data_IF_519366273631
#
_entry.id   IF_519366273631
#
_cell.length_a   1.000
_cell.length_b   1.000
_cell.length_c   1.000
_cell.angle_alpha   90.00
_cell.angle_beta   90.00
_cell.angle_gamma   90.00
#
_symmetry.space_group_name_H-M   'P 1'
#
loop_
_entity.id
_entity.type
_entity.pdbx_description
1 polymer ?
#
# COMPACT_ATOMS: atom_id res chain seq x y z
N UNK A 1 15.51 7.56 -57.34
CA UNK A 1 14.14 8.86 -56.91
C UNK A 1 13.31 9.14 -57.63
N UNK A 2 13.12 9.53 -59.31
CA UNK A 2 12.07 10.10 -59.68
C UNK A 2 10.79 8.63 -59.90
N UNK A 3 11.26 7.49 -60.41
CA UNK A 3 10.53 6.10 -60.54
C UNK A 3 10.51 6.07 -58.82
N UNK A 4 10.32 6.62 -58.12
CA UNK A 4 9.64 6.26 -56.69
C UNK A 4 8.43 7.39 -56.05
N UNK A 5 8.88 8.57 -56.73
CA UNK A 5 7.87 9.90 -56.89
C UNK A 5 6.46 9.80 -57.85
N UNK A 6 7.29 8.74 -58.88
CA UNK A 6 6.17 9.08 -59.60
C UNK A 6 5.12 8.15 -59.80
N UNK A 7 5.15 6.99 -58.52
CA UNK A 7 4.13 5.96 -57.69
C UNK A 7 3.25 6.34 -56.80
N UNK A 8 3.77 8.03 -56.24
CA UNK A 8 3.10 8.67 -55.50
C UNK A 8 1.27 9.27 -55.87
N UNK A 9 0.47 9.89 -54.67
CA UNK A 9 -0.70 9.90 -55.11
C UNK A 9 -0.17 11.79 -55.22
N UNK A 10 -0.94 12.37 -56.02
CA UNK A 10 -0.49 13.82 -55.82
C UNK A 10 -0.43 14.48 -54.58
N UNK A 11 -1.48 14.22 -53.61
CA UNK A 11 -1.51 14.51 -52.38
C UNK A 11 -0.25 14.01 -51.42
N UNK A 12 0.07 12.94 -51.74
CA UNK A 12 1.63 13.06 -50.39
C UNK A 12 2.26 13.39 -51.48
N UNK A 13 2.84 13.99 -52.79
CA UNK A 13 3.43 14.53 -53.15
C UNK A 13 3.62 16.19 -53.37
N UNK A 14 2.32 16.62 -52.73
CA UNK A 14 2.59 17.84 -52.29
C UNK A 14 2.56 18.20 -50.35
N UNK A 15 2.24 17.10 -50.20
CA UNK A 15 3.07 16.86 -48.68
C UNK A 15 3.89 16.86 -48.36
N UNK A 16 4.99 15.96 -49.67
CA UNK A 16 7.03 15.94 -49.52
C UNK A 16 7.20 17.29 -49.63
N UNK A 17 6.66 18.01 -50.89
CA UNK A 17 6.97 19.25 -51.12
C UNK A 17 7.29 20.28 -50.19
N UNK A 18 5.83 20.45 -49.38
CA UNK A 18 5.80 21.12 -48.39
C UNK A 18 7.00 20.60 -47.40
N UNK A 19 7.00 19.81 -46.80
CA UNK A 19 8.02 19.46 -45.71
C UNK A 19 9.36 19.80 -46.10
N UNK A 20 9.54 19.65 -47.61
CA UNK A 20 11.19 20.69 -48.18
C UNK A 20 11.16 21.70 -48.55
N UNK A 21 10.43 22.37 -48.28
CA UNK A 21 9.66 24.44 -48.13
C UNK A 21 9.94 24.76 -49.67
N UNK A 22 9.51 23.79 -50.40
CA UNK A 22 8.82 24.00 -52.03
C UNK A 22 7.52 25.14 -51.46
N UNK A 23 7.31 26.38 -52.30
CA UNK A 23 6.49 27.29 -52.17
C UNK A 23 5.27 27.10 -53.55
N UNK A 24 4.14 27.76 -53.39
CA UNK A 24 2.87 27.34 -54.27
C UNK A 24 2.69 25.79 -54.98
N UNK A 25 2.72 25.00 -53.67
CA UNK A 25 2.64 23.67 -54.19
C UNK A 25 1.47 23.03 -54.45
N UNK A 26 0.32 24.16 -54.14
CA UNK A 26 -1.14 23.69 -54.80
C UNK A 26 -1.63 23.97 -56.27
N UNK A 27 -0.88 24.89 -57.02
CA UNK A 27 -0.54 25.31 -58.23
C UNK A 27 0.18 24.21 -59.27
N UNK A 28 0.89 23.40 -58.80
CA UNK A 28 1.86 22.45 -59.38
C UNK A 28 1.06 21.72 -60.25
N UNK A 29 1.65 21.36 -61.22
CA UNK A 29 1.57 19.53 -61.93
C UNK A 29 1.92 18.64 -61.14
N UNK A 30 2.10 17.21 -61.52
CA UNK A 30 2.46 16.36 -60.70
C UNK A 30 3.73 15.98 -61.08
N UNK A 31 3.98 16.13 -62.25
CA UNK A 31 5.52 16.62 -62.83
C UNK A 31 6.40 17.76 -62.15
N UNK A 32 6.12 18.96 -62.67
CA UNK A 32 7.05 19.86 -62.05
C UNK A 32 7.12 19.79 -60.38
N UNK A 33 6.19 18.92 -59.44
CA UNK A 33 6.32 18.53 -58.29
C UNK A 33 7.63 17.30 -58.46
N UNK A 34 7.74 16.60 -58.84
CA UNK A 34 8.34 15.47 -59.15
C UNK A 34 9.85 15.89 -59.79
N UNK A 35 10.25 16.75 -60.34
CA UNK A 35 11.30 17.56 -61.31
C UNK A 35 11.74 18.58 -59.71
N UNK A 36 10.68 18.68 -59.37
CA UNK A 36 11.36 20.14 -58.15
C UNK A 36 12.10 19.42 -56.88
N UNK A 37 11.22 17.87 -56.46
CA UNK A 37 11.79 17.54 -55.72
C UNK A 37 13.18 16.45 -55.51
N UNK A 38 13.30 16.65 -56.92
CA UNK A 38 14.57 15.58 -57.51
C UNK A 38 15.45 16.29 -57.62
N UNK A 39 15.39 17.74 -57.98
CA UNK A 39 16.30 18.43 -57.84
C UNK A 39 16.73 19.11 -56.35
N UNK A 40 16.45 19.53 -55.51
CA UNK A 40 16.37 20.18 -53.77
C UNK A 40 17.23 18.31 -53.49
N UNK A 41 17.15 17.03 -53.68
CA UNK A 41 17.70 16.03 -53.55
C UNK A 41 18.94 15.47 -54.16
N UNK A 42 18.94 16.29 -55.35
CA UNK A 42 20.63 16.50 -55.92
C UNK A 42 21.51 17.19 -54.96
N UNK A 43 21.05 18.70 -55.00
CA UNK A 43 21.61 19.53 -53.76
C UNK A 43 22.48 19.08 -52.47
N UNK A 44 21.23 18.28 -52.64
CA UNK A 44 22.22 17.55 -50.63
C UNK A 44 22.86 16.98 -50.28
N UNK A 45 23.12 15.84 -51.84
CA UNK A 45 24.05 15.58 -52.11
C UNK A 45 25.71 15.69 -52.65
N UNK A 46 25.48 17.05 -53.22
CA UNK A 46 26.55 17.90 -53.10
C UNK A 46 27.29 18.37 -52.17
N UNK A 47 26.50 19.00 -50.76
CA UNK A 47 27.01 19.36 -50.03
C UNK A 47 27.51 18.60 -48.78
N UNK A 48 27.04 17.25 -49.10
CA UNK A 48 27.86 15.93 -48.51
C UNK A 48 29.66 15.15 -48.72
N UNK A 49 29.76 16.08 -50.21
CA UNK A 49 30.83 15.23 -50.67
C UNK A 49 32.10 16.25 -50.53
N UNK A 50 31.66 17.43 -50.17
CA UNK A 50 33.37 18.38 -50.35
C UNK A 50 33.60 18.78 -48.59
N UNK A 51 34.42 17.73 -47.96
CA UNK A 51 35.38 18.62 -47.21
C UNK A 51 36.10 17.25 -46.62
N UNK A 52 37.71 17.30 -47.20
CA UNK A 52 38.86 16.56 -46.36
C UNK A 52 39.44 16.99 -45.69
N UNK A 53 39.76 15.52 -44.84
CA UNK A 53 40.92 15.76 -43.89
C UNK A 53 42.29 16.29 -44.15
N UNK A 54 42.78 17.14 -42.47
CA UNK A 54 43.95 17.64 -42.33
C UNK A 54 44.09 16.90 -41.22
N UNK A 55 44.55 16.50 -40.53
CA UNK A 55 45.56 15.89 -39.20
C UNK A 55 47.08 16.29 -39.21
N UNK A 56 47.19 17.02 -38.36
CA UNK A 56 48.56 17.17 -37.81
C UNK A 56 49.02 16.98 -35.97
N UNK A 57 49.30 16.06 -35.51
CA UNK A 57 49.81 15.81 -34.29
C UNK A 57 51.23 16.99 -34.10
N UNK A 58 51.65 17.38 -32.82
CA UNK A 58 52.70 17.95 -32.47
C UNK A 58 52.37 17.73 -30.51
N UNK A 59 53.22 17.27 -29.84
CA UNK A 59 52.92 17.68 -28.32
C UNK A 59 53.98 18.36 -27.47
N UNK A 60 53.88 18.94 -26.88
CA UNK A 60 54.80 19.57 -25.68
C UNK A 60 54.23 20.89 -24.69
N UNK A 61 53.77 20.00 -23.31
CA UNK A 61 54.47 20.98 -21.88
C UNK A 61 53.75 22.26 -22.00
N UNK A 62 53.49 22.47 -20.85
CA UNK A 62 53.11 22.72 -19.23
C UNK A 62 51.94 23.10 -18.82
N UNK A 63 51.99 22.65 -17.60
CA UNK A 63 51.04 22.70 -16.89
C UNK A 63 51.67 24.20 -16.01
N UNK A 64 51.09 24.76 -14.83
CA UNK A 64 49.38 25.21 -14.55
C UNK A 64 49.56 26.61 -13.71
N UNK A 65 48.15 27.10 -13.91
CA UNK A 65 48.06 28.44 -13.25
C UNK A 65 46.26 28.04 -13.07
N UNK A 66 46.24 28.17 -11.39
CA UNK A 66 45.21 28.36 -10.28
C UNK A 66 44.01 29.70 -10.74
N UNK A 67 43.24 29.44 -11.16
CA UNK A 67 42.12 30.62 -10.47
C UNK A 67 40.72 30.47 -10.42
N UNK A 68 40.37 30.73 -8.68
CA UNK A 68 39.09 29.97 -8.36
C UNK A 68 38.52 31.52 -8.55
N UNK A 69 37.68 31.28 -8.75
CA UNK A 69 36.05 32.15 -9.18
C UNK A 69 34.98 31.47 -9.16
N UNK A 70 33.62 31.60 -7.98
CA UNK A 70 32.05 31.51 -8.23
C UNK A 70 31.43 30.61 -8.69
N UNK A 71 31.66 29.45 -8.53
CA UNK A 71 30.21 28.42 -8.74
C UNK A 71 28.65 29.44 -8.31
N UNK A 72 28.06 29.56 -9.21
CA UNK A 72 26.77 30.15 -9.29
C UNK A 72 25.87 28.75 -9.41
N UNK A 73 25.51 28.41 -7.95
CA UNK A 73 24.27 27.49 -8.73
C UNK A 73 23.32 27.80 -9.16
N UNK A 74 22.91 27.18 -10.25
CA UNK A 74 21.86 27.10 -11.18
C UNK A 74 20.72 26.36 -10.40
N UNK A 75 20.07 27.13 -9.62
CA UNK A 75 18.74 25.99 -9.10
C UNK A 75 17.73 24.90 -10.54
N UNK A 76 18.01 24.06 -11.00
CA UNK A 76 17.64 22.97 -11.98
C UNK A 76 16.36 23.05 -11.30
N UNK A 77 15.02 24.73 -11.58
CA UNK A 77 13.94 24.23 -11.99
C UNK A 77 13.71 24.01 -13.67
N UNK A 78 13.15 22.84 -13.41
CA UNK A 78 12.81 21.89 -14.67
C UNK A 78 11.83 22.15 -15.41
N UNK A 79 11.50 23.30 -15.98
CA UNK A 79 10.42 23.82 -16.85
C UNK A 79 10.40 22.44 -17.63
N UNK A 80 9.38 21.27 -18.16
CA UNK A 80 9.04 20.65 -18.89
C UNK A 80 9.33 20.99 -20.53
N UNK A 81 10.02 20.65 -21.34
CA UNK A 81 10.53 20.66 -22.43
C UNK A 81 9.24 21.43 -23.32
N UNK A 82 9.20 22.28 -24.06
CA UNK A 82 7.93 22.44 -24.51
C UNK A 82 7.39 21.59 -25.66
N UNK A 83 7.86 20.57 -26.25
CA UNK A 83 7.56 19.12 -27.12
C UNK A 83 6.67 18.26 -26.31
N UNK A 84 6.45 17.99 -24.71
CA UNK A 84 6.43 17.41 -24.22
C UNK A 84 4.49 17.92 -23.49
N UNK A 85 4.59 19.29 -23.83
CA UNK A 85 3.39 20.08 -23.83
C UNK A 85 2.10 20.02 -25.04
N UNK A 86 2.99 19.76 -25.95
CA UNK A 86 1.87 19.54 -27.05
C UNK A 86 0.93 17.79 -27.04
N UNK A 87 1.80 16.82 -26.18
CA UNK A 87 1.49 15.64 -26.20
C UNK A 87 0.45 15.74 -25.16
N UNK A 88 0.68 16.34 -23.85
CA UNK A 88 -0.26 16.31 -22.85
C UNK A 88 -1.48 16.54 -22.89
N UNK A 89 -2.40 15.82 -22.67
CA UNK A 89 -3.78 15.58 -22.50
C UNK A 89 -4.36 16.79 -21.40
N UNK A 90 -3.81 17.29 -20.69
CA UNK A 90 -4.48 17.57 -19.49
C UNK A 90 -5.03 17.44 -18.07
N UNK A 91 -5.48 15.93 -18.40
CA UNK A 91 -5.85 14.66 -17.71
C UNK A 91 -4.66 14.15 -16.69
N UNK A 92 -4.87 14.36 -15.43
CA UNK A 92 -3.70 13.56 -14.61
C UNK A 92 -4.23 12.54 -14.14
N UNK A 93 -3.12 11.23 -14.57
CA UNK A 93 -3.21 10.11 -13.86
C UNK A 93 -2.65 10.04 -12.04
N UNK A 94 -3.63 9.49 -11.35
CA UNK A 94 -3.33 9.62 -9.92
C UNK A 94 -3.82 7.75 -9.52
N UNK A 95 -3.18 6.89 -9.45
CA UNK A 95 -3.65 5.68 -9.11
C UNK A 95 -2.62 4.66 -8.51
N UNK A 96 -2.15 3.77 -7.78
CA UNK A 96 -1.97 2.62 -7.62
C UNK A 96 -0.93 2.03 -8.81
N UNK A 97 0.34 1.95 -9.06
CA UNK A 97 1.06 1.03 -10.06
C UNK A 97 0.72 -0.30 -9.89
N UNK A 98 0.34 -0.87 -10.54
CA UNK A 98 1.06 -2.77 -10.72
C UNK A 98 2.12 -3.23 -12.09
N UNK A 99 3.35 -3.08 -11.50
CA UNK A 99 4.03 -3.80 -12.71
C UNK A 99 3.58 -4.98 -12.83
N UNK A 100 3.49 -5.43 -14.46
CA UNK A 100 3.32 -6.85 -14.91
C UNK A 100 4.21 -7.45 -15.09
N UNK A 101 4.92 -9.01 -14.74
CA UNK A 101 5.55 -9.95 -15.28
C UNK A 101 7.23 -9.48 -16.28
N UNK A 102 6.12 -8.77 -17.41
CA UNK A 102 7.19 -8.55 -18.81
C UNK A 102 7.79 -7.11 -18.83
N UNK A 103 7.36 -6.57 -17.46
CA UNK A 103 8.49 -4.93 -16.97
C UNK A 103 7.44 -3.97 -17.32
N UNK A 104 6.49 -4.28 -18.05
CA UNK A 104 5.51 -2.73 -18.25
C UNK A 104 4.46 -2.71 -16.73
N UNK A 105 4.06 -1.53 -16.97
CA UNK A 105 2.81 -1.44 -15.44
C UNK A 105 1.41 -1.00 -16.00
N UNK A 106 0.46 -1.06 -15.10
CA UNK A 106 -0.37 -0.01 -14.94
C UNK A 106 -0.72 0.85 -13.71
N UNK A 107 -1.21 2.36 -13.71
CA UNK A 107 -1.41 3.05 -13.08
C UNK A 107 -3.40 2.41 -12.85
N UNK A 108 -3.66 1.73 -11.91
CA UNK A 108 -5.16 0.76 -11.26
C UNK A 108 -5.42 2.22 -10.55
N UNK A 109 -6.55 3.16 -11.18
CA UNK A 109 -7.59 4.15 -10.76
C UNK A 109 -8.89 4.04 -10.06
N UNK A 110 -9.10 2.76 -10.03
CA UNK A 110 -10.42 2.31 -9.38
C UNK A 110 -9.75 0.98 -8.48
N UNK A 111 -10.23 1.28 -7.46
CA UNK A 111 -10.47 0.41 -6.26
C UNK A 111 -8.80 -0.56 -6.13
N UNK A 112 -8.05 -0.30 -6.64
CA UNK A 112 -6.20 -0.85 -7.16
C UNK A 112 -6.91 -1.98 -8.20
N UNK A 113 -8.12 -2.10 -9.02
CA UNK A 113 -8.19 -3.30 -9.54
C UNK A 113 -8.56 -2.70 -11.19
N UNK A 114 -8.13 -3.41 -12.21
CA UNK A 114 -8.21 -3.29 -13.52
C UNK A 114 -9.60 -2.51 -13.96
N UNK A 115 -9.63 -1.11 -14.53
CA UNK A 115 -10.16 -0.19 -14.68
C UNK A 115 -10.12 0.02 -16.40
N UNK A 116 -11.38 0.69 -17.11
CA UNK A 116 -11.13 1.32 -18.27
C UNK A 116 -9.93 2.54 -18.57
N UNK A 117 -10.16 2.88 -17.59
CA UNK A 117 -9.69 4.11 -16.86
C UNK A 117 -8.00 4.36 -16.62
N UNK A 118 -7.20 2.86 -16.78
CA UNK A 118 -6.33 2.36 -16.75
C UNK A 118 -5.05 3.00 -17.48
N UNK A 119 -3.62 3.43 -16.88
CA UNK A 119 -3.17 4.11 -17.82
C UNK A 119 -1.72 3.75 -17.78
N UNK A 120 -1.04 3.28 -18.96
CA UNK A 120 0.50 2.22 -19.20
C UNK A 120 1.14 3.38 -18.66
N UNK A 121 2.32 2.44 -18.11
CA UNK A 121 3.72 2.68 -17.75
C UNK A 121 4.41 2.41 -18.56
N UNK A 122 5.66 2.81 -19.31
CA UNK A 122 6.62 2.19 -19.56
C UNK A 122 7.74 1.43 -19.05
N UNK A 123 8.37 0.79 -19.28
CA UNK A 123 9.32 -0.41 -18.61
C UNK A 123 10.37 0.74 -18.10
N UNK A 124 10.82 1.92 -19.70
CA UNK A 124 11.99 2.57 -19.35
C UNK A 124 11.40 3.94 -18.10
N UNK A 125 10.02 4.16 -17.71
CA UNK A 125 10.15 4.75 -17.02
C UNK A 125 10.12 4.40 -15.23
N UNK A 126 9.33 2.74 -15.24
CA UNK A 126 9.59 2.31 -14.11
C UNK A 126 11.33 1.97 -13.40
N UNK A 127 11.72 1.35 -14.53
CA UNK A 127 13.23 1.59 -13.67
C UNK A 127 13.79 2.65 -13.79
N UNK A 128 13.87 4.11 -14.38
CA UNK A 128 14.51 5.46 -14.17
C UNK A 128 14.04 5.51 -12.77
N UNK A 129 12.97 5.60 -12.40
CA UNK A 129 12.53 5.92 -11.24
C UNK A 129 12.07 4.82 -9.96
N UNK A 130 12.87 3.60 -10.34
CA UNK A 130 12.55 2.88 -9.46
C UNK A 130 11.34 2.45 -8.59
N UNK A 131 10.04 2.46 -9.65
CA UNK A 131 8.98 2.23 -9.31
C UNK A 131 8.64 0.90 -9.08
N UNK A 132 8.13 0.48 -8.08
CA UNK A 132 7.28 -0.81 -7.87
C UNK A 132 5.77 -1.00 -7.99
N UNK A 133 5.29 -2.15 -7.94
CA UNK A 133 4.22 -2.44 -7.78
C UNK A 133 3.56 -2.04 -6.12
N UNK A 134 2.39 -1.03 -5.85
CA UNK A 134 2.24 -0.57 -5.00
C UNK A 134 2.41 0.92 -4.72
N UNK A 135 3.31 1.32 -5.69
CA UNK A 135 3.77 3.07 -5.51
C UNK A 135 2.10 3.70 -6.13
N UNK A 136 1.44 4.66 -5.08
CA UNK A 136 0.76 5.62 -5.83
C UNK A 136 1.60 6.56 -6.54
N UNK A 137 1.38 6.76 -8.00
CA UNK A 137 1.90 7.40 -8.76
C UNK A 137 0.91 8.63 -9.60
N UNK A 138 1.54 9.72 -9.68
CA UNK A 138 0.81 11.25 -9.83
C UNK A 138 1.33 11.35 -11.25
N UNK A 139 0.81 11.43 -11.84
CA UNK A 139 1.49 12.62 -13.46
C UNK A 139 0.80 12.77 -14.77
N UNK A 140 0.77 13.36 -15.69
CA UNK A 140 0.12 13.87 -17.03
C UNK A 140 0.31 12.76 -17.78
N UNK A 141 -0.92 12.64 -18.46
CA UNK A 141 -1.52 11.29 -19.56
C UNK A 141 -1.20 11.89 -20.70
N UNK A 142 -0.67 11.14 -21.66
CA UNK A 142 -0.43 11.43 -23.12
C UNK A 142 -1.77 11.67 -23.27
N UNK A 143 -2.57 12.00 -24.58
CA UNK A 143 -3.81 12.23 -25.71
C UNK A 143 -3.42 10.69 -26.37
N UNK A 144 -4.80 9.73 -26.07
CA UNK A 144 -4.61 8.20 -26.55
C UNK A 144 -5.13 8.42 -28.21
N UNK A 145 -3.89 8.12 -28.54
CA UNK A 145 -4.58 7.22 -30.32
C UNK A 145 -6.16 6.53 -30.43
N UNK A 146 -6.37 7.05 -31.89
CA UNK A 146 -7.05 5.41 -32.02
C UNK A 146 -7.09 4.30 -31.80
N UNK A 147 -6.09 4.18 -32.06
CA UNK A 147 -4.95 2.80 -31.70
C UNK A 147 -4.80 2.10 -30.63
N UNK A 148 -4.90 3.00 -29.63
CA UNK A 148 -4.12 2.61 -28.24
C UNK A 148 -5.48 1.63 -27.87
N UNK A 149 -5.31 1.04 -27.01
CA UNK A 149 -6.58 0.89 -25.91
C UNK A 149 -6.63 0.97 -24.44
N UNK A 150 -5.34 2.09 -24.22
CA UNK A 150 -5.20 2.48 -22.84
C UNK A 150 -4.39 4.23 -22.97
N UNK A 151 -4.82 4.83 -22.30
CA UNK A 151 -3.54 6.38 -22.65
C UNK A 151 -2.11 5.99 -21.57
N UNK A 152 -1.06 6.36 -22.34
CA UNK A 152 0.27 6.28 -21.39
C UNK A 152 0.70 7.42 -20.49
N UNK A 153 1.14 7.26 -19.91
CA UNK A 153 1.55 8.30 -18.92
C UNK A 153 2.91 9.22 -19.37
N UNK A 154 2.85 9.99 -19.63
CA UNK A 154 3.67 11.29 -19.83
C UNK A 154 4.87 11.23 -19.31
N UNK A 155 4.49 12.00 -18.15
CA UNK A 155 5.63 11.90 -16.98
C UNK A 155 5.09 11.94 -15.20
N UNK A 156 5.87 11.74 -14.87
CA UNK A 156 5.94 11.85 -13.41
C UNK A 156 5.94 12.84 -12.72
N UNK A 157 5.05 13.40 -11.62
CA UNK A 157 5.07 14.25 -10.89
C UNK A 157 5.47 14.26 -9.64
N UNK A 158 4.90 13.01 -8.74
CA UNK A 158 5.09 12.74 -7.55
C UNK A 158 5.03 10.93 -7.57
N UNK A 159 5.56 10.23 -6.69
CA UNK A 159 5.56 9.19 -6.57
C UNK A 159 5.41 8.89 -5.08
N UNK A 160 3.57 8.43 -4.28
CA UNK A 160 3.85 8.08 -2.82
C UNK A 160 3.57 9.83 -2.27
N UNK A 161 3.29 10.69 -2.82
CA UNK A 161 3.30 12.28 -2.48
C UNK A 161 4.64 12.63 -2.59
N UNK A 162 5.53 12.10 -3.19
CA UNK A 162 6.79 12.36 -2.87
C UNK A 162 7.48 12.86 -3.83
N UNK A 163 8.41 13.65 -3.84
CA UNK A 163 8.93 14.11 -5.09
C UNK A 163 9.77 12.28 -5.75
N UNK A 164 9.74 12.71 -6.89
CA UNK A 164 9.97 11.53 -7.72
C UNK A 164 11.97 10.85 -7.23
N UNK A 165 12.98 12.33 -7.09
CA UNK A 165 13.67 11.15 -6.81
C UNK A 165 14.35 10.54 -5.10
N UNK A 166 12.85 10.91 -4.13
CA UNK A 166 12.91 10.60 -3.07
C UNK A 166 12.31 8.67 -3.14
N UNK A 167 12.23 8.20 -4.31
CA UNK A 167 11.81 7.10 -4.42
C UNK A 167 12.69 6.53 -4.91
N UNK A 168 13.93 7.36 -5.63
CA UNK A 168 14.71 6.41 -6.52
C UNK A 168 16.20 5.90 -4.79
N UNK A 169 16.12 6.82 -4.18
CA UNK A 169 16.63 6.29 -2.93
C UNK A 169 16.25 5.70 -1.64
N UNK A 170 15.43 5.36 -1.72
CA UNK A 170 14.37 4.19 -0.81
C UNK A 170 14.70 2.66 -0.84
N UNK A 171 15.26 2.04 0.81
CA UNK A 171 15.61 1.04 0.58
C UNK A 171 14.44 -0.09 0.30
N UNK A 172 14.73 -1.28 -0.16
CA UNK A 172 13.82 -2.20 0.05
C UNK A 172 13.38 -2.21 1.02
N UNK A 173 11.68 -2.89 1.06
CA UNK A 173 11.37 -3.30 2.54
C UNK A 173 11.82 -4.95 2.97
N UNK A 174 12.28 -5.55 1.72
CA UNK A 174 12.58 -7.02 2.76
C UNK A 174 13.94 -6.78 3.49
N UNK A 175 15.03 -5.61 2.83
CA UNK A 175 16.29 -5.68 3.07
C UNK A 175 16.23 -4.29 4.81
N UNK A 176 15.11 -4.50 4.85
CA UNK A 176 15.04 -3.41 6.24
C UNK A 176 14.72 -4.58 7.66
N UNK A 177 15.71 -3.94 8.96
CA UNK A 177 16.02 -4.63 9.78
C UNK A 177 15.04 -4.92 10.58
N UNK A 178 13.94 -6.45 10.82
CA UNK A 178 12.64 -6.45 11.58
C UNK A 178 13.58 -6.34 13.13
N UNK A 179 12.90 -5.41 13.70
CA UNK A 179 12.55 -5.61 15.39
C UNK A 179 11.11 -6.16 16.08
N UNK A 180 11.38 -6.17 17.80
CA UNK A 180 9.94 -6.19 18.30
C UNK A 180 9.01 -4.91 18.34
N UNK A 181 8.14 -4.67 18.30
CA UNK A 181 7.09 -3.67 18.41
C UNK A 181 8.09 -3.03 20.62
N UNK A 182 7.96 -1.40 20.07
CA UNK A 182 9.10 -0.87 21.15
C UNK A 182 8.69 0.36 21.38
N UNK A 183 7.34 0.68 20.73
CA UNK A 183 6.70 1.72 20.75
C UNK A 183 4.94 1.43 20.34
N UNK A 184 4.40 2.08 22.03
CA UNK A 184 2.91 1.80 22.32
C UNK A 184 2.04 2.53 21.31
N UNK A 185 1.15 1.78 21.00
CA UNK A 185 -0.10 2.43 20.27
C UNK A 185 -1.23 2.75 21.00
N UNK A 186 -1.22 4.29 21.86
CA UNK A 186 -2.51 3.72 23.07
C UNK A 186 -3.40 4.11 22.22
N UNK A 187 -4.61 3.18 22.83
CA UNK A 187 -5.81 2.96 22.50
C UNK A 187 -7.10 4.30 23.34
N UNK A 188 -6.24 4.50 24.52
CA UNK A 188 -6.48 5.66 25.32
C UNK A 188 -6.59 6.88 24.62
N UNK A 189 -7.66 7.90 24.41
CA UNK A 189 -7.75 8.88 24.22
C UNK A 189 -7.92 10.03 25.10
N UNK A 190 -6.58 11.21 24.96
CA UNK A 190 -6.53 12.13 26.48
C UNK A 190 -7.98 13.05 26.43
N UNK A 191 -8.24 12.76 27.47
CA UNK A 191 -9.51 14.25 27.76
C UNK A 191 -10.84 14.00 26.64
N UNK A 192 -10.72 12.63 25.91
CA UNK A 192 -11.99 12.39 25.03
C UNK A 192 -12.52 10.98 25.98
N UNK A 193 -13.64 10.58 25.46
CA UNK A 193 -14.93 9.56 26.27
C UNK A 193 -14.11 8.28 25.71
N UNK A 194 -13.22 7.97 26.67
CA UNK A 194 -12.55 6.05 26.86
C UNK A 194 -13.75 4.83 26.69
N UNK A 195 -13.96 4.30 25.89
CA UNK A 195 -14.60 2.68 25.64
C UNK A 195 -13.71 1.92 26.70
N UNK A 196 -14.59 1.09 27.20
CA UNK A 196 -13.84 0.04 28.44
C UNK A 196 -12.98 -1.06 27.60
N UNK A 197 -13.81 -1.11 26.31
CA UNK A 197 -13.21 -1.92 25.16
C UNK A 197 -11.56 -1.61 24.55
N UNK A 198 -11.46 0.08 24.69
CA UNK A 198 -10.09 0.33 24.14
C UNK A 198 -9.36 0.34 25.57
N UNK A 199 -9.38 0.76 26.65
CA UNK A 199 -9.15 0.82 27.99
C UNK A 199 -8.47 -0.50 28.01
N UNK A 200 -9.52 -1.54 27.93
CA UNK A 200 -9.35 -3.60 28.35
C UNK A 200 -7.97 -3.79 27.37
N UNK A 201 -8.35 -3.03 25.91
CA UNK A 201 -7.75 -3.83 24.87
C UNK A 201 -6.11 -2.77 25.46
N UNK A 202 -5.93 -1.78 25.78
CA UNK A 202 -4.59 -0.93 25.52
C UNK A 202 -3.91 -1.96 26.59
N UNK A 203 -4.61 -2.03 27.91
CA UNK A 203 -3.77 -2.69 29.32
C UNK A 203 -3.30 -4.53 28.83
N UNK A 204 -4.26 -5.08 28.58
CA UNK A 204 -4.17 -6.57 28.23
C UNK A 204 -3.60 -6.94 27.04
N UNK A 205 -3.65 -6.37 26.27
CA UNK A 205 -3.23 -6.56 24.75
C UNK A 205 -2.79 -5.50 23.94
N UNK A 206 -1.59 -5.01 24.79
CA UNK A 206 -0.92 -3.79 24.02
C UNK A 206 -0.30 -3.80 22.43
N UNK A 207 -0.90 -2.93 21.90
CA UNK A 207 -0.65 -2.86 20.78
C UNK A 207 0.63 -1.51 20.27
N UNK A 208 1.73 -2.54 19.56
CA UNK A 208 2.52 -1.61 19.32
C UNK A 208 2.85 -1.63 17.79
N UNK A 209 3.81 -0.09 17.43
CA UNK A 209 4.31 0.10 16.03
C UNK A 209 5.15 -1.37 15.63
N UNK A 210 4.49 -1.94 14.40
CA UNK A 210 4.51 -3.06 13.73
C UNK A 210 4.02 -4.66 14.63
N UNK A 211 2.83 -4.27 15.04
CA UNK A 211 2.64 -5.29 16.23
C UNK A 211 1.57 -6.15 14.50
N UNK A 212 1.73 -7.40 14.73
CA UNK A 212 1.21 -8.95 13.84
C UNK A 212 -0.06 -8.97 15.14
N UNK A 213 -0.85 -8.31 15.43
CA UNK A 213 -2.38 -8.76 16.27
C UNK A 213 -3.52 -9.49 15.36
N UNK A 214 -3.97 -10.37 16.09
CA UNK A 214 -5.12 -11.31 15.90
C UNK A 214 -6.66 -11.10 16.90
N UNK A 215 -7.52 -10.34 16.20
CA UNK A 215 -8.64 -10.70 16.92
C UNK A 215 -9.57 -11.50 16.44
N UNK A 216 -9.56 -12.54 17.70
CA UNK A 216 -10.43 -13.76 17.43
C UNK A 216 -11.42 -13.54 18.25
N UNK A 217 -12.78 -13.65 16.86
CA UNK A 217 -13.68 -13.49 17.13
C UNK A 217 -14.83 -14.59 16.83
N UNK A 218 -15.72 -15.17 17.82
CA UNK A 218 -16.73 -16.19 17.35
C UNK A 218 -17.98 -14.93 16.89
N UNK A 219 -18.92 -15.89 15.90
CA UNK A 219 -20.11 -14.54 15.33
C UNK A 219 -20.73 -13.48 16.11
N UNK A 220 -21.34 -12.42 15.69
CA UNK A 220 -21.41 -11.55 16.65
C UNK A 220 -21.37 -11.35 18.13
N UNK A 221 -20.03 -11.58 18.65
CA UNK A 221 -19.40 -10.90 19.45
C UNK A 221 -18.57 -9.66 19.60
N UNK A 222 -19.31 -8.87 18.62
CA UNK A 222 -18.94 -7.08 18.47
C UNK A 222 -17.40 -7.02 17.82
N UNK A 223 -17.05 -7.98 17.06
CA UNK A 223 -16.11 -7.55 16.51
C UNK A 223 -15.90 -6.22 15.70
N UNK A 224 -17.18 -6.01 14.77
CA UNK A 224 -17.31 -4.68 13.84
C UNK A 224 -16.96 -3.54 14.81
N UNK A 225 -17.94 -3.64 15.85
CA UNK A 225 -17.60 -2.36 16.50
C UNK A 225 -16.16 -2.09 16.94
N UNK A 226 -15.42 -3.58 17.15
CA UNK A 226 -14.20 -3.40 18.44
C UNK A 226 -13.13 -2.77 17.37
N UNK A 227 -13.05 -3.29 16.04
CA UNK A 227 -12.59 -2.47 14.78
C UNK A 227 -12.47 -0.97 14.71
N UNK A 228 -14.16 -0.75 14.09
CA UNK A 228 -14.27 0.64 14.38
C UNK A 228 -13.68 1.68 15.46
N UNK A 229 -13.37 1.15 16.73
CA UNK A 229 -13.00 2.12 17.99
C UNK A 229 -11.86 2.00 17.92
N UNK A 230 -11.35 0.73 17.29
CA UNK A 230 -9.15 1.11 17.46
C UNK A 230 -9.17 1.47 16.39
N UNK A 231 -10.27 1.72 15.19
CA UNK A 231 -9.89 2.69 13.63
C UNK A 231 -9.89 4.40 14.21
N UNK A 232 -10.94 4.73 14.63
CA UNK A 232 -11.31 6.13 15.95
C UNK A 232 -10.04 6.22 16.79
N UNK A 233 -9.55 5.69 17.38
CA UNK A 233 -8.88 5.66 18.29
C UNK A 233 -6.95 6.06 17.57
N UNK A 234 -7.26 5.48 16.56
CA UNK A 234 -5.74 5.40 16.51
C UNK A 234 -6.07 6.90 15.16
N UNK A 235 -6.73 6.85 14.43
CA UNK A 235 -7.02 8.61 13.99
C UNK A 235 -6.55 9.51 14.60
N UNK A 236 -7.37 9.42 15.45
CA UNK A 236 -7.01 10.59 16.89
C UNK A 236 -6.09 10.69 17.25
N UNK A 237 -5.76 9.64 18.02
CA UNK A 237 -4.13 9.75 18.43
C UNK A 237 -3.02 9.84 17.66
N UNK A 238 -3.11 9.52 16.35
CA UNK A 238 -1.99 9.02 15.80
C UNK A 238 -2.30 9.82 13.97
N UNK A 239 -2.89 11.15 13.81
CA UNK A 239 -3.33 11.50 12.66
C UNK A 239 -1.90 10.80 11.93
N UNK A 240 -0.96 10.86 11.96
CA UNK A 240 -0.28 11.20 11.12
C UNK A 240 0.25 9.34 10.61
N UNK A 241 0.04 8.84 11.47
CA UNK A 241 -0.53 6.77 10.92
C UNK A 241 -1.23 6.89 9.60
N UNK A 242 -0.47 6.31 8.94
CA UNK A 242 -1.66 6.21 7.24
C UNK A 242 -2.53 4.23 7.85
N UNK A 243 -3.61 4.82 8.32
CA UNK A 243 -4.91 3.54 8.29
C UNK A 243 -5.57 3.58 7.15
N UNK A 244 -5.08 1.96 6.90
CA UNK A 244 -5.57 1.11 5.80
C UNK A 244 -7.12 0.00 6.37
N UNK A 245 -7.95 -0.06 6.15
CA UNK A 245 -9.04 -0.94 6.45
C UNK A 245 -9.21 -1.40 5.08
N UNK A 246 -8.99 -2.96 4.75
CA UNK A 246 -8.92 -4.07 4.16
C UNK A 246 -10.21 -4.62 4.52
N UNK A 247 -11.66 -4.52 3.67
CA UNK A 247 -12.69 -5.23 4.05
C UNK A 247 -12.61 -6.74 3.13
N UNK A 248 -12.65 -7.54 3.18
CA UNK A 248 -12.31 -9.43 2.67
C UNK A 248 -13.62 -9.97 2.83
N UNK A 249 -14.78 -9.76 1.51
CA UNK A 249 -15.99 -10.89 1.79
C UNK A 249 -17.19 -10.56 2.87
N UNK A 250 -16.98 -9.40 2.67
CA UNK A 250 -17.80 -9.01 4.18
C UNK A 250 -19.44 -8.19 2.97
N UNK A 251 -20.01 -7.54 4.15
CA UNK A 251 -21.05 -7.31 3.70
C UNK A 251 -21.51 -5.82 3.31
N UNK A 252 -22.23 -5.46 2.35
CA UNK A 252 -22.17 -4.27 1.58
C UNK A 252 -22.18 -3.17 2.37
N UNK A 253 -23.06 -3.60 3.01
CA UNK A 253 -24.05 -2.42 4.37
C UNK A 253 -22.94 -1.95 5.55
N UNK A 254 -22.07 -2.78 5.85
CA UNK A 254 -20.92 -3.02 6.42
C UNK A 254 -19.66 -2.13 6.10
N UNK A 255 -19.28 -2.46 4.66
CA UNK A 255 -18.51 -1.64 3.92
C UNK A 255 -18.93 -0.07 4.35
N UNK A 256 -20.44 -0.01 3.49
CA UNK A 256 -20.72 1.25 3.77
C UNK A 256 -20.54 1.57 5.01
N UNK A 257 -21.28 1.32 5.57
CA UNK A 257 -20.87 2.01 7.59
C UNK A 257 -19.32 2.29 8.05
N UNK A 258 -18.69 1.52 7.65
CA UNK A 258 -17.11 1.60 7.61
C UNK A 258 -16.37 2.78 7.31
N UNK A 259 -16.80 3.14 5.95
CA UNK A 259 -16.55 4.34 5.17
C UNK A 259 -17.14 5.65 5.79
N UNK A 260 -18.55 5.48 6.04
CA UNK A 260 -18.80 6.80 6.97
C UNK A 260 -18.42 6.32 8.15
N UNK A 261 -18.07 6.06 8.33
CA UNK A 261 -17.71 6.14 10.06
C UNK A 261 -15.82 6.47 10.05
N UNK A 262 -15.23 6.37 9.62
CA UNK A 262 -13.71 6.54 10.02
C UNK A 262 -13.24 7.61 8.42
N UNK A 263 -12.98 8.55 8.71
CA UNK A 263 -12.77 9.61 7.77
C UNK A 263 -11.14 10.42 8.45
N UNK A 264 -10.21 10.21 7.83
CA UNK A 264 -9.37 11.49 7.79
C UNK A 264 -8.65 11.15 6.54
N UNK A 265 -7.96 12.43 6.34
CA UNK A 265 -6.98 12.77 5.03
C UNK A 265 -5.88 11.12 5.04
N UNK A 266 -5.38 10.71 6.07
CA UNK A 266 -4.17 9.46 6.04
C UNK A 266 -5.11 7.97 6.03
N UNK A 267 -6.48 8.45 5.79
CA UNK A 267 -7.19 7.23 6.09
C UNK A 267 -7.59 6.68 4.64
N UNK A 268 -7.80 4.95 4.15
CA UNK A 268 -7.97 4.23 2.88
C UNK A 268 -8.51 3.25 3.19
N UNK A 269 -10.09 2.89 3.02
CA UNK A 269 -10.79 1.93 3.05
C UNK A 269 -10.79 1.45 1.71
N UNK A 270 -10.29 0.34 1.88
CA UNK A 270 -10.52 -0.54 0.24
C UNK A 270 -11.25 -1.91 0.82
N UNK A 271 -11.83 -2.45 -0.57
CA UNK A 271 -13.26 -3.91 0.20
C UNK A 271 -13.54 -4.57 -1.43
N UNK A 272 -13.69 -5.81 -1.08
CA UNK A 272 -14.04 -6.39 -1.74
C UNK A 272 -15.04 -7.07 -1.15
N UNK A 273 -16.35 -7.02 -1.93
CA UNK A 273 -17.81 -7.15 -0.96
C UNK A 273 -17.84 -9.16 -1.00
N UNK A 274 -18.79 -9.76 -0.64
CA UNK A 274 -18.79 -11.03 -0.85
C UNK A 274 -19.15 -11.93 -2.46
N UNK A 275 -20.36 -10.35 -3.01
CA UNK A 275 -20.67 -10.53 -4.12
C UNK A 275 -19.17 -10.73 -5.67
N UNK A 276 -18.59 -10.79 -5.08
CA UNK A 276 -17.05 -10.84 -6.06
C UNK A 276 -16.66 -12.12 -5.48
N UNK A 277 -15.54 -12.49 -6.57
CA UNK A 277 -15.00 -13.94 -6.90
C UNK A 277 -13.68 -13.74 -6.11
N UNK A 278 -13.66 -14.75 -5.67
CA UNK A 278 -12.23 -14.96 -4.50
C UNK A 278 -10.97 -14.45 -5.61
N UNK A 279 -11.12 -14.40 -6.53
CA UNK A 279 -9.79 -13.75 -7.12
C UNK A 279 -9.58 -12.60 -7.27
N UNK A 280 -10.78 -11.61 -7.09
CA UNK A 280 -10.58 -10.46 -6.55
C UNK A 280 -10.28 -10.02 -5.41
N UNK A 281 -10.66 -10.50 -4.43
CA UNK A 281 -10.34 -10.81 -2.73
C UNK A 281 -8.67 -10.80 -2.83
N UNK A 282 -8.15 -12.21 -3.60
CA UNK A 282 -6.51 -12.31 -3.55
C UNK A 282 -5.53 -11.07 -4.36
N UNK A 283 -6.18 -10.37 -5.22
CA UNK A 283 -5.48 -9.57 -5.81
C UNK A 283 -5.88 -8.33 -5.14
N UNK A 284 -6.76 -7.72 -4.78
CA UNK A 284 -7.14 -6.64 -3.78
C UNK A 284 -5.90 -6.30 -2.25
N UNK A 285 -6.06 -8.22 -1.80
CA UNK A 285 -4.86 -7.49 -0.69
C UNK A 285 -3.63 -8.15 -1.04
N UNK A 286 -2.83 -8.49 -2.46
CA UNK A 286 -1.67 -8.13 -3.23
C UNK A 286 -1.69 -6.87 -3.07
N UNK A 287 -2.35 -5.79 -3.50
CA UNK A 287 -2.44 -4.61 -3.77
C UNK A 287 -1.89 -3.75 -2.78
N UNK A 288 -2.92 -4.19 -1.85
CA UNK A 288 -2.98 -3.42 -0.34
C UNK A 288 -1.62 -3.50 0.83
N UNK A 289 -1.20 -4.74 0.35
CA UNK A 289 0.18 -5.33 1.39
C UNK A 289 1.34 -4.43 0.40
N UNK A 290 1.56 -4.48 -1.09
CA UNK A 290 2.73 -3.74 -1.95
C UNK A 290 2.50 -2.24 -1.68
N UNK A 291 0.92 -1.67 -1.33
CA UNK A 291 0.81 -0.13 -1.02
C UNK A 291 1.42 -0.07 0.44
N UNK A 292 1.07 -0.52 1.52
CA UNK A 292 2.04 -0.73 2.85
C UNK A 292 3.45 -0.50 2.85
N UNK A 293 4.09 -1.90 2.24
CA UNK A 293 5.22 -1.37 1.88
C UNK A 293 5.85 -0.74 1.39
N UNK A 294 5.26 0.15 -0.11
CA UNK A 294 6.02 1.26 0.27
C UNK A 294 6.04 2.37 1.09
N UNK A 295 4.65 2.44 1.34
CA UNK A 295 4.78 4.29 2.59
C UNK A 295 5.83 3.48 3.91
N UNK A 296 6.13 1.86 3.91
CA UNK A 296 6.91 2.36 5.25
C UNK A 296 8.54 2.45 4.68
N UNK A 297 9.15 1.91 3.26
CA UNK A 297 10.22 2.22 2.54
C UNK A 297 10.32 3.47 2.90
N UNK A 298 9.61 4.57 2.56
CA UNK A 298 9.54 5.76 2.69
C UNK A 298 9.23 6.44 4.11
N UNK A 299 9.53 5.46 5.01
CA UNK A 299 9.62 5.49 6.83
C UNK A 299 8.44 6.14 7.51
N UNK A 300 7.88 5.81 6.59
CA UNK A 300 6.24 5.61 7.46
C UNK A 300 5.61 4.63 8.08
N UNK A 301 4.58 5.07 9.37
CA UNK A 301 4.13 3.98 10.23
C UNK A 301 2.74 3.87 9.53
N UNK A 302 2.14 2.81 8.91
CA UNK A 302 1.45 2.08 8.62
C UNK A 302 0.94 0.98 9.60
N UNK A 303 -1.02 1.05 9.48
CA UNK A 303 -1.81 0.25 10.11
C UNK A 303 -2.53 -0.43 9.09
N UNK A 304 -2.75 -1.96 9.02
CA UNK A 304 -3.67 -2.45 8.26
C UNK A 304 -4.57 -3.06 9.20
N UNK A 305 -5.86 -2.55 9.29
CA UNK A 305 -7.34 -3.09 9.47
C UNK A 305 -8.20 -4.24 8.92
N UNK A 306 -7.58 -5.55 9.12
CA UNK A 306 -8.08 -6.54 7.36
C UNK A 306 -9.51 -6.94 8.34
N UNK A 307 -10.35 -7.14 8.24
CA UNK A 307 -11.57 -8.07 8.50
C UNK A 307 -12.05 -8.71 6.95
N UNK A 308 -11.61 -10.18 6.76
CA UNK A 308 -11.05 -10.65 7.71
C UNK A 308 -9.83 -12.01 7.10
N UNK A 309 -8.90 -12.29 8.04
CA UNK A 309 -8.11 -13.28 7.55
C UNK A 309 -8.31 -14.33 7.38
N UNK A 310 -9.57 -15.31 7.70
CA UNK A 310 -10.25 -16.46 8.09
C UNK A 310 -10.98 -16.45 6.19
N UNK A 311 -11.84 -15.16 5.96
CA UNK A 311 -11.82 -15.23 4.81
C UNK A 311 -10.98 -15.29 3.82
N UNK A 312 -9.88 -14.15 3.88
CA UNK A 312 -8.92 -14.43 2.97
C UNK A 312 -8.11 -15.42 2.39
N UNK A 313 -7.91 -16.61 3.75
CA UNK A 313 -7.51 -17.70 3.42
C UNK A 313 -8.31 -18.42 2.66
N UNK A 314 -9.40 -18.45 3.08
CA UNK A 314 -10.87 -18.99 2.45
C UNK A 314 -10.49 -18.73 0.66
N UNK A 315 -10.60 -17.57 0.55
CA UNK A 315 -10.53 -16.73 -1.03
C UNK A 315 -9.21 -17.64 -1.62
N UNK A 316 -8.14 -17.70 -0.60
CA UNK A 316 -6.66 -18.32 -1.32
C UNK A 316 -6.90 -19.85 -1.83
N UNK A 317 -7.86 -20.36 -0.73
CA UNK A 317 -7.80 -22.05 -0.84
C UNK A 317 -8.95 -22.34 -2.67
N UNK A 318 -9.42 -21.33 -2.48
CA UNK A 318 -10.40 -21.92 -3.85
C UNK A 318 -9.78 -21.61 -5.26
N UNK A 319 -9.05 -20.54 -5.35
CA UNK A 319 -8.39 -20.11 -6.09
C UNK A 319 -6.52 -20.95 -6.68
N UNK A 320 -6.14 -20.72 -5.38
CA UNK A 320 -4.53 -21.85 -5.37
C UNK A 320 -4.75 -22.94 -6.45
N UNK A 321 -4.14 -23.28 -7.46
CA UNK A 321 -3.77 -24.73 -7.51
C UNK A 321 -3.70 -25.85 -6.98
N UNK A 322 -4.48 -26.59 -6.89
CA UNK A 322 -4.38 -27.99 -5.79
C UNK A 322 -2.82 -28.95 -5.58
N UNK A 323 -2.25 -28.57 -4.40
CA UNK A 323 -1.30 -29.04 -4.17
C UNK A 323 -1.02 -30.95 -4.10
N UNK A 324 -2.30 -31.19 -4.15
CA UNK A 324 -2.63 -32.77 -4.20
C UNK A 324 -2.21 -33.29 -2.66
N UNK A 325 -2.19 -32.23 -1.59
CA UNK A 325 -2.31 -32.63 -0.42
C UNK A 325 -3.44 -31.79 0.11
N UNK A 326 -4.03 -32.70 1.49
CA UNK A 326 -4.97 -31.92 1.92
C UNK A 326 -5.05 -31.63 4.03
N UNK A 327 -5.15 -30.45 4.78
CA UNK A 327 -5.23 -31.12 5.62
C UNK A 327 -6.84 -31.14 6.09
N UNK A 328 -6.90 -31.31 7.44
CA UNK A 328 -8.14 -31.05 8.09
C UNK A 328 -9.07 -30.37 7.94
N UNK A 329 -10.09 -30.27 7.66
CA UNK A 329 -11.07 -29.42 6.91
C UNK A 329 -11.28 -28.96 5.33
N UNK A 330 -10.27 -29.44 5.18
CA UNK A 330 -10.28 -29.60 3.16
C UNK A 330 -9.64 -28.47 2.42
N UNK A 331 -8.67 -28.18 3.70
CA UNK A 331 -7.42 -26.87 3.94
C UNK A 331 -6.33 -27.42 2.63
N UNK A 332 -5.78 -26.64 1.31
CA UNK A 332 -4.70 -26.88 0.99
C UNK A 332 -3.38 -26.03 1.62
N UNK A 333 -2.65 -26.85 1.92
CA UNK A 333 -1.58 -26.44 2.84
C UNK A 333 -0.67 -25.03 1.93
N UNK A 334 -0.79 -25.60 0.59
CA UNK A 334 0.00 -24.05 -0.26
C UNK A 334 -0.90 -22.70 -0.36
N UNK A 335 -2.73 -23.22 -0.02
CA UNK A 335 -3.39 -21.73 -0.05
C UNK A 335 -2.69 -20.78 1.09
N UNK A 336 -2.37 -21.78 2.23
CA UNK A 336 -1.72 -20.53 3.41
C UNK A 336 -0.64 -19.82 3.16
N UNK A 337 -0.05 -20.58 2.15
CA UNK A 337 1.32 -19.69 2.21
C UNK A 337 1.37 -17.96 1.51
N UNK A 338 0.49 -17.81 0.84
CA UNK A 338 0.64 -15.96 0.43
C UNK A 338 -0.40 -14.68 2.06
N UNK A 339 -1.71 -15.59 2.43
CA UNK A 339 -2.16 -15.35 3.65
C UNK A 339 -0.92 -15.18 4.96
N UNK A 340 -0.39 -16.50 5.06
CA UNK A 340 1.05 -16.04 6.42
C UNK A 340 1.81 -15.22 5.90
N UNK A 341 2.36 -15.22 4.66
CA UNK A 341 3.47 -13.69 3.97
C UNK A 341 2.47 -12.27 4.50
N UNK A 342 1.37 -12.43 3.91
CA UNK A 342 0.54 -10.56 3.76
C UNK A 342 0.72 -10.25 6.11
N UNK A 343 0.40 -11.43 6.38
CA UNK A 343 0.20 -11.11 7.91
C UNK A 343 1.41 -11.40 8.71
N UNK A 344 2.48 -11.93 8.49
CA UNK A 344 3.74 -11.88 8.22
C UNK A 344 4.61 -10.58 8.19
N UNK A 345 4.20 -9.97 7.04
CA UNK A 345 4.85 -8.79 6.84
C UNK A 345 4.74 -7.58 7.81
N UNK A 346 4.03 -7.93 8.66
CA UNK A 346 3.77 -6.42 9.82
C UNK A 346 4.74 -6.87 10.37
N UNK A 347 6.03 -5.90 10.77
CA UNK A 347 6.89 -5.82 11.76
C UNK A 347 7.28 -4.20 11.93
N UNK A 348 7.93 -4.06 12.94
CA UNK A 348 8.75 -2.55 13.21
C UNK A 348 9.72 -2.68 12.81
N UNK A 349 10.46 -1.62 11.90
CA UNK A 349 11.95 -1.55 10.91
C UNK A 349 12.94 -0.29 12.17
N UNK A 350 14.10 -0.90 12.28
CA UNK A 350 15.45 -0.26 12.65
C UNK A 350 15.53 1.32 11.89
N UNK A 351 15.24 1.23 10.90
CA UNK A 351 15.79 2.12 10.06
C UNK A 351 14.44 3.43 10.05
N UNK A 352 13.24 2.90 10.56
CA UNK A 352 12.48 3.98 10.35
C UNK A 352 11.04 3.37 9.73
N UNK A 353 10.04 3.83 9.93
CA UNK A 353 8.84 3.01 9.87
C UNK A 353 8.26 1.86 10.23
N UNK A 354 6.93 1.32 10.46
CA UNK A 354 6.60 0.26 10.80
C UNK A 354 5.29 0.03 10.10
N UNK A 355 4.89 -1.31 10.18
CA UNK A 355 3.86 -2.11 9.88
C UNK A 355 3.00 -2.77 10.37
N UNK A 356 1.84 -2.20 10.84
CA UNK A 356 1.25 -2.88 11.92
C UNK A 356 0.00 -3.61 11.44
N UNK A 357 -0.05 -4.99 11.69
CA UNK A 357 -1.30 -5.81 10.95
C UNK A 357 -2.41 -5.98 12.60
N UNK A 358 -3.57 -5.42 12.06
CA UNK A 358 -4.81 -6.10 12.85
C UNK A 358 -5.93 -7.29 12.16
N UNK A 359 -5.74 -8.13 12.52
CA UNK A 359 -6.54 -8.96 11.60
C UNK A 359 -7.76 -9.43 12.18
N UNK A 360 -8.97 -9.67 11.96
CA UNK A 360 -9.88 -10.72 12.66
C UNK A 360 -9.87 -11.94 12.13
N UNK A 361 -10.05 -12.85 12.89
CA UNK A 361 -10.15 -14.57 12.81
C UNK A 361 -11.15 -14.82 13.49
N UNK A 362 -11.97 -15.60 12.62
CA UNK A 362 -13.41 -16.60 12.75
C UNK A 362 -13.06 -17.44 13.24
N UNK A 363 -13.90 -17.74 15.20
CA UNK A 363 -13.84 -18.80 15.23
C UNK A 363 -14.95 -19.66 16.29
N UNK A 364 -14.93 -20.76 16.40
CA UNK A 364 -16.75 -21.35 16.54
C UNK A 364 -17.30 -20.82 15.49
N UNK A 365 -17.15 -20.95 14.31
CA UNK A 365 -18.27 -21.07 13.17
C UNK A 365 -18.95 -22.49 12.69
N UNK A 366 -18.22 -23.57 13.48
CA UNK A 366 -18.86 -25.18 13.14
C UNK A 366 -17.92 -25.67 11.88
N UNK A 367 -17.33 -24.69 10.99
CA UNK A 367 -16.32 -24.88 9.89
C UNK A 367 -14.79 -25.45 10.69
N UNK A 368 -15.16 -26.61 10.85
CA UNK A 368 -13.13 -27.15 11.00
C UNK A 368 -12.01 -26.76 10.35
N UNK A 369 -12.52 -26.07 9.09
CA UNK A 369 -11.58 -25.21 7.76
C UNK A 369 -11.05 -24.06 8.96
N UNK A 370 -11.81 -23.31 9.76
CA UNK A 370 -11.87 -22.10 9.97
C UNK A 370 -10.74 -22.02 11.23
N UNK A 371 -11.04 -23.43 12.26
CA UNK A 371 -10.01 -24.08 13.60
C UNK A 371 -8.73 -24.13 12.97
N UNK A 372 -8.54 -24.50 12.20
CA UNK A 372 -7.49 -24.96 11.20
C UNK A 372 -6.47 -23.87 10.88
N UNK A 373 -7.45 -22.81 10.04
CA UNK A 373 -6.98 -21.82 9.54
C UNK A 373 -6.27 -20.50 10.96
N UNK A 374 -6.92 -20.66 11.78
CA UNK A 374 -7.36 -19.92 13.16
C UNK A 374 -5.44 -20.92 13.89
N UNK A 375 -5.33 -21.70 14.21
CA UNK A 375 -3.96 -22.60 14.74
C UNK A 375 -2.73 -21.98 13.99
N UNK A 376 -2.96 -21.89 12.22
CA UNK A 376 -1.99 -21.80 11.45
C UNK A 376 -1.40 -20.18 11.80
N UNK A 377 -2.20 -19.33 12.07
CA UNK A 377 -2.23 -18.05 12.22
C UNK A 377 -1.31 -17.61 13.52
N UNK A 378 -2.52 -18.52 14.11
CA UNK A 378 -1.89 -18.38 15.69
C UNK A 378 -0.40 -18.08 16.34
N UNK A 379 0.33 -18.95 15.41
CA UNK A 379 1.88 -19.32 15.76
C UNK A 379 2.76 -18.54 14.95
N UNK A 380 2.01 -17.52 13.80
CA UNK A 380 2.69 -16.60 12.90
C UNK A 380 2.55 -14.89 13.55
N UNK A 381 1.20 -14.61 14.06
CA UNK A 381 1.15 -13.45 15.69
C UNK A 381 1.67 -13.33 16.86
N UNK A 382 1.52 -12.06 16.89
CA UNK A 382 2.87 -11.87 17.87
C UNK A 382 1.21 -11.25 19.27
N UNK A 383 0.56 -11.06 18.70
CA UNK A 383 -0.48 -10.00 20.19
C UNK A 383 -2.08 -11.17 19.53
N UNK A 384 -2.71 -11.80 20.31
CA UNK A 384 -4.48 -12.03 20.60
C UNK A 384 -5.30 -11.35 21.44
N UNK A 385 -6.67 -10.71 20.90
CA UNK A 385 -7.62 -10.61 21.47
C UNK A 385 -8.51 -11.55 21.08
N UNK A 386 -8.95 -12.31 22.33
CA UNK A 386 -10.31 -13.41 22.41
C UNK A 386 -11.22 -12.42 22.56
N UNK A 387 -11.95 -12.60 22.13
CA UNK A 387 -13.39 -12.80 22.39
C UNK A 387 -14.50 -13.46 22.26
N UNK A 388 -15.22 -13.52 23.70
CA UNK A 388 -16.08 -14.73 24.36
C UNK A 388 -17.43 -14.40 23.59
N UNK A 389 -18.03 -15.65 22.95
CA UNK A 389 -19.50 -15.73 23.00
C UNK A 389 -20.30 -15.52 24.02
N UNK A 390 -20.13 -16.48 25.54
CA UNK A 390 -20.98 -16.47 26.55
C UNK A 390 -20.94 -15.58 27.25
N UNK A 391 -20.18 -14.03 27.29
CA UNK A 391 -20.03 -12.91 27.59
C UNK A 391 -20.95 -12.04 26.83
N UNK A 392 -21.00 -12.36 25.61
CA UNK A 392 -21.72 -11.47 24.73
C UNK A 392 -23.18 -11.57 24.60
N UNK A 393 -23.54 -13.19 24.85
CA UNK A 393 -25.26 -13.80 25.04
C UNK A 393 -25.74 -13.03 26.31
N UNK A 394 -24.44 -12.84 27.32
CA UNK A 394 -24.83 -12.50 28.50
C UNK A 394 -25.27 -11.09 28.78
N UNK A 395 -25.22 -10.20 27.41
CA UNK A 395 -24.98 -8.97 26.97
C UNK A 395 -23.74 -8.15 27.56
N UNK A 396 -23.11 -8.42 28.11
CA UNK A 396 -21.61 -8.00 29.07
C UNK A 396 -20.31 -7.77 27.60
N UNK A 397 -20.52 -6.12 27.41
CA UNK A 397 -19.40 -5.82 26.75
C UNK A 397 -18.51 -4.93 27.12
N UNK A 398 -17.16 -5.08 26.83
CA UNK A 398 -16.70 -5.68 26.35
C UNK A 398 -16.99 -7.25 26.34
N UNK A 399 -16.57 -8.26 25.30
CA UNK A 399 -16.96 -9.34 25.41
C UNK A 399 -15.64 -9.87 25.17
N UNK A 400 -14.47 -9.64 25.58
CA UNK A 400 -12.92 -9.85 25.61
C UNK A 400 -13.10 -11.02 26.88
N UNK A 401 -12.37 -12.13 26.12
CA UNK A 401 -11.84 -13.22 26.98
C UNK A 401 -10.27 -12.59 27.91
N UNK A 402 -10.17 -12.10 29.10
CA UNK A 402 -8.85 -11.38 29.79
C UNK A 402 -7.88 -12.75 29.65
N UNK A 403 -8.12 -14.23 29.94
CA UNK A 403 -7.17 -14.93 29.75
C UNK A 403 -6.26 -15.71 28.88
N UNK A 404 -7.31 -15.11 27.68
CA UNK A 404 -6.64 -16.04 26.37
C UNK A 404 -6.37 -14.74 25.74
N UNK A 405 -6.58 -13.50 25.99
CA UNK A 405 -6.04 -12.11 25.44
C UNK A 405 -5.02 -12.16 25.99
N UNK A 406 -3.38 -11.38 25.16
CA UNK A 406 -2.23 -11.11 25.19
C UNK A 406 -1.44 -10.58 24.55
N UNK A 407 -0.13 -10.09 24.71
CA UNK A 407 0.82 -9.77 23.83
C UNK A 407 2.18 -10.23 23.96
N UNK A 408 2.76 -10.96 23.10
CA UNK A 408 3.99 -11.30 23.25
C UNK A 408 5.17 -9.72 23.49
N UNK A 409 5.90 -10.14 24.59
CA UNK A 409 6.87 -9.06 24.85
C UNK A 409 5.93 -7.64 24.82
N UNK A 410 5.29 -7.62 25.95
CA UNK A 410 4.57 -6.54 26.65
C UNK A 410 5.57 -5.96 27.39
N UNK A 411 6.33 -6.28 28.37
CA UNK A 411 7.39 -5.92 28.71
C UNK A 411 8.14 -4.98 27.92
N UNK A 412 7.80 -4.43 26.34
CA UNK A 412 8.71 -3.57 25.59
C UNK A 412 7.57 -2.22 25.54
N UNK A 413 5.88 -2.21 26.14
CA UNK A 413 5.17 -1.56 25.48
C UNK A 413 4.43 -1.03 26.97
N UNK A 414 4.63 -1.74 27.83
CA UNK A 414 3.95 -1.46 29.57
C UNK A 414 4.44 -1.07 30.22
N UNK A 415 4.30 0.30 31.03
CA UNK A 415 5.38 0.39 32.39
C UNK A 415 5.47 -0.67 33.16
N UNK A 416 6.41 -0.39 33.87
CA UNK A 416 6.85 -1.16 35.27
C UNK A 416 5.20 -1.38 36.07
N UNK A 417 4.67 -0.28 36.40
CA UNK A 417 3.28 -0.31 37.27
C UNK A 417 2.54 -0.99 35.99
N UNK A 418 2.13 -0.91 35.02
CA UNK A 418 0.82 -1.75 34.29
C UNK A 418 1.46 -2.81 34.60
N UNK A 419 2.50 -3.25 33.59
CA UNK A 419 3.01 -4.61 34.12
C UNK A 419 2.37 -5.87 35.41
N UNK A 420 2.83 -5.02 36.58
CA UNK A 420 2.33 -5.50 37.59
C UNK A 420 1.18 -5.59 38.16
N UNK A 421 0.14 -4.85 37.01
CA UNK A 421 -1.51 -4.45 37.22
C UNK A 421 -1.83 -5.76 36.74
N UNK A 422 -1.23 -6.23 35.41
CA UNK A 422 -1.88 -7.25 34.67
C UNK A 422 -1.68 -8.24 34.69
N UNK A 423 -0.02 -8.80 35.71
CA UNK A 423 0.47 -9.77 36.21
C UNK A 423 -0.42 -10.47 37.65
N UNK A 424 -1.08 -9.11 38.41
CA UNK A 424 -2.09 -9.23 39.45
C UNK A 424 -3.12 -9.87 39.18
N UNK A 425 -3.73 -8.94 37.64
CA UNK A 425 -5.16 -9.74 36.83
C UNK A 425 -4.64 -11.21 37.04
N UNK A 426 -4.34 -11.48 36.10
CA UNK A 426 -3.90 -12.65 35.54
C UNK A 426 -3.88 -13.73 36.83
N UNK A 427 -2.78 -13.73 38.09
CA UNK A 427 -2.62 -14.47 39.07
C UNK A 427 -4.14 -14.48 40.07
N UNK A 428 -5.09 -13.42 39.90
CA UNK A 428 -6.45 -13.29 40.48
C UNK A 428 -7.28 -14.34 39.77
N UNK A 429 -7.12 -13.95 37.96
CA UNK A 429 -8.18 -15.10 37.22
C UNK A 429 -8.35 -15.97 37.45
N UNK A 430 -6.71 -16.70 37.89
CA UNK A 430 -6.37 -18.31 37.92
C UNK A 430 -7.11 -19.02 39.12
N UNK A 431 -7.57 -18.07 40.09
CA UNK A 431 -7.57 -18.40 41.78
C UNK A 431 -9.25 -18.84 41.86
N UNK A 432 -9.91 -17.27 41.15
CA UNK A 432 -11.53 -17.86 41.27
C UNK A 432 -12.05 -18.61 40.19
N UNK A 433 -13.01 -18.57 39.74
CA UNK A 433 -13.82 -19.29 38.61
C UNK A 433 -13.52 -18.07 37.79
N UNK A 434 -13.19 -18.13 36.84
CA UNK A 434 -12.09 -17.02 35.63
C UNK A 434 -13.41 -16.78 35.25
N UNK A 435 -14.70 -17.17 35.19
CA UNK A 435 -15.88 -16.33 34.80
C UNK A 435 -16.13 -14.89 35.13
N UNK A 436 -16.18 -15.50 36.83
CA UNK A 436 -16.64 -14.33 37.63
C UNK A 436 -15.80 -13.24 38.04
N UNK A 437 -14.47 -13.36 37.82
CA UNK A 437 -13.49 -12.65 37.77
C UNK A 437 -13.48 -12.11 37.02
N UNK A 438 -13.36 -12.24 35.60
CA UNK A 438 -13.39 -11.41 34.00
C UNK A 438 -14.90 -10.33 34.38
N UNK A 439 -15.51 -10.70 34.61
CA UNK A 439 -16.64 -9.83 35.13
C UNK A 439 -16.51 -8.65 36.02
N UNK A 440 -16.07 -9.28 37.32
CA UNK A 440 -15.75 -8.18 38.29
C UNK A 440 -14.56 -7.12 37.86
N UNK A 441 -13.35 -7.80 36.92
CA UNK A 441 -12.30 -6.96 36.24
C UNK A 441 -12.86 -5.96 35.40
N UNK A 442 -14.13 -6.51 34.71
CA UNK A 442 -15.01 -5.58 33.34
C UNK A 442 -15.13 -4.39 34.34
N UNK A 443 -16.25 -5.02 35.52
CA UNK A 443 -16.89 -4.07 36.15
C UNK A 443 -15.96 -3.26 37.15
N UNK A 444 -14.80 -3.31 37.54
CA UNK A 444 -13.49 -2.58 38.20
C UNK A 444 -13.29 -1.38 36.58
N UNK A 445 -12.97 -1.84 35.62
CA UNK A 445 -12.49 -0.74 34.37
C UNK A 445 -13.93 -0.29 34.04
N UNK A 446 -15.32 -0.15 34.45
CA UNK A 446 -16.35 0.05 34.67
C UNK A 446 -16.41 1.46 35.46
N UNK A 447 -16.16 1.47 36.36
CA UNK A 447 -15.74 2.21 37.52
C UNK A 447 -15.12 3.48 37.36
N UNK A 448 -13.80 3.06 36.99
CA UNK A 448 -12.62 4.02 36.70
C UNK A 448 -12.67 4.84 35.14
N UNK A 449 -12.17 5.64 35.07
CA UNK A 449 -11.88 6.31 33.62
C UNK A 449 -10.86 6.37 33.19
N UNK A 450 -9.73 6.27 33.81
CA UNK A 450 -8.70 6.18 32.87
C UNK A 450 -8.09 4.58 33.52
N UNK A 451 -6.76 3.99 32.43
CA UNK A 451 -6.39 3.08 33.01
C UNK A 451 -5.33 3.14 33.75
N UNK A 452 -5.04 4.89 34.33
CA UNK A 452 -3.96 5.08 35.64
C UNK A 452 -4.62 4.93 36.64
N UNK A 453 -5.82 5.26 36.78
CA UNK A 453 -6.51 4.76 38.03
C UNK A 453 -7.19 3.48 37.86
N UNK A 454 -7.04 2.78 37.32
CA UNK A 454 -7.31 1.12 37.09
C UNK A 454 -6.39 0.67 37.52
N UNK A 455 -4.82 0.97 37.58
CA UNK A 455 -3.38 0.49 37.85
C UNK A 455 -3.75 0.81 39.69
N UNK A 456 -4.09 1.85 39.56
CA UNK A 456 -3.73 2.44 40.96
C UNK A 456 -4.77 1.70 41.90
N UNK A 457 -5.96 1.72 41.76
CA UNK A 457 -7.01 0.47 41.71
C UNK A 457 -6.41 -0.70 42.16
N UNK A 458 -6.45 -1.29 41.12
CA UNK A 458 -5.55 -2.62 41.04
C UNK A 458 -4.98 -2.85 42.20
N UNK A 459 -3.77 -2.03 42.19
CA UNK A 459 -2.91 -1.98 43.43
C UNK A 459 -3.11 -2.18 45.08
N UNK A 460 -3.99 -1.50 44.74
CA UNK A 460 -4.61 -1.72 46.04
C UNK A 460 -5.51 -2.63 46.66
N UNK A 461 -6.19 -3.40 45.75
CA UNK A 461 -6.91 -4.59 45.50
C UNK A 461 -5.80 -5.67 45.31
N UNK A 462 -5.56 -6.24 46.68
CA UNK A 462 -5.16 -7.49 46.83
C UNK A 462 -6.45 -8.74 46.02
N UNK A 463 -6.46 -9.07 45.22
CA UNK A 463 -6.95 -10.47 44.89
C UNK A 463 -6.77 -11.81 45.78
N UNK A 464 -5.79 -11.69 46.37
CA UNK A 464 -6.05 -12.52 47.64
C UNK A 464 -5.91 -12.37 48.99
#
# INVERSE_FOLDING_TARGET
MREKLETLPLIQLRELARGQGIKHVSSMRKSELIDQLCALAGEEREAERTEPAERKETAAKQEPERTEGTRKQESHSAEPRSDLQELDSGIEANGILEVMPDGFGFIRCENFLPGENDVYVAPSQIRRFNMKTGDIVRGSRRVKTATEKFAALLYVTSINGYPTYAAERRPNFEDLTPIFPNQRLSLEVRGGKNTTAMRVMDLLAPIGKGQRGMIVSPPKAGKTTLLKQVAKAITTNYPSMHLIILLIDERPEEVTDMKESVVGPDVEVIYSTFDELPERHRRVSEMVIERAKRLVEHGRDVMILLDSITRLARAYNLVVPPSGRTLSGGLDPAALHMPKRFFGAARNMREGGSLTILATALVDTGSRMDDVIYEEFKGTGNMELVLDRKLSERRIFPAIDILKSGTRRDDLLLSREEGEAVDNIHKATNSLKGEEAVEKILDMFSRTRTNREFVEMAKKIRFY
#
